data_IF_630558114931
#
_entry.id   IF_630558114931
#
_cell.length_a   1.000
_cell.length_b   1.000
_cell.length_c   1.000
_cell.angle_alpha   90.00
_cell.angle_beta   90.00
_cell.angle_gamma   90.00
#
_symmetry.space_group_name_H-M   'P 1'
#
loop_
_entity.id
_entity.type
_entity.pdbx_description
1 polymer ?
#
# COMPACT_ATOMS: atom_id res chain seq x y z
N UNK A 1 -36.79 18.95 -10.34
CA UNK A 1 -35.48 18.99 -10.23
C UNK A 1 -35.33 17.94 -9.43
N UNK A 2 -34.25 16.81 -9.86
CA UNK A 2 -34.19 15.77 -8.87
C UNK A 2 -35.13 14.71 -9.34
N UNK A 3 -34.63 13.37 -10.09
CA UNK A 3 -34.00 11.99 -9.40
C UNK A 3 -32.51 11.64 -10.78
N UNK A 4 -32.19 12.28 -11.32
CA UNK A 4 -31.39 11.96 -12.09
C UNK A 4 -29.97 12.59 -12.16
N UNK A 5 -29.99 13.51 -11.38
CA UNK A 5 -28.45 14.21 -10.60
C UNK A 5 -27.77 12.89 -9.27
N UNK A 6 -28.80 12.47 -8.75
CA UNK A 6 -28.27 11.70 -7.35
C UNK A 6 -27.76 10.62 -8.19
N UNK A 7 -28.04 9.64 -9.47
CA UNK A 7 -27.79 9.11 -9.91
C UNK A 7 -26.27 8.76 -10.13
N UNK A 8 -26.31 9.87 -10.75
CA UNK A 8 -24.31 10.65 -11.55
C UNK A 8 -23.66 10.68 -10.57
N UNK A 9 -24.49 11.35 -9.08
CA UNK A 9 -23.58 11.56 -7.89
C UNK A 9 -22.39 10.22 -7.50
N UNK A 10 -24.01 8.90 -7.67
CA UNK A 10 -23.25 7.44 -7.46
C UNK A 10 -22.53 7.00 -7.76
N UNK A 11 -22.91 7.09 -9.12
CA UNK A 11 -21.21 6.58 -9.97
C UNK A 11 -19.89 7.05 -9.69
N UNK A 12 -19.48 8.61 -9.27
CA UNK A 12 -18.32 8.60 -8.40
C UNK A 12 -18.21 8.99 -7.22
N UNK A 13 -19.01 8.11 -6.69
CA UNK A 13 -18.43 6.57 -5.26
C UNK A 13 -18.21 5.84 -5.51
N UNK A 14 -18.79 4.71 -6.48
CA UNK A 14 -18.59 3.56 -7.42
C UNK A 14 -17.09 3.52 -7.29
N UNK A 15 -16.49 3.85 -8.16
CA UNK A 15 -14.97 4.00 -8.10
C UNK A 15 -14.02 4.35 -7.05
N UNK A 16 -14.60 5.04 -6.01
CA UNK A 16 -13.74 4.71 -4.42
C UNK A 16 -13.79 3.31 -3.96
N UNK A 17 -14.62 2.93 -4.00
CA UNK A 17 -15.08 1.45 -3.41
C UNK A 17 -14.13 0.04 -3.82
N UNK A 18 -13.56 0.30 -4.94
CA UNK A 18 -12.48 -0.92 -5.09
C UNK A 18 -11.28 -1.10 -4.90
N UNK A 19 -11.08 0.25 -4.65
CA UNK A 19 -9.44 0.58 -3.78
C UNK A 19 -9.48 0.19 -2.93
N UNK A 20 -11.38 0.39 -1.53
CA UNK A 20 -11.07 0.06 0.13
C UNK A 20 -11.41 -1.58 -0.60
N UNK A 21 -11.92 -2.47 -1.15
CA UNK A 21 -12.09 -3.70 -0.91
C UNK A 21 -10.47 -4.52 -0.98
N UNK A 22 -9.62 -4.25 -1.81
CA UNK A 22 -8.22 -4.56 -1.66
C UNK A 22 -7.59 -4.15 -0.50
N UNK A 23 -7.80 -3.32 0.10
CA UNK A 23 -7.14 -2.70 1.50
C UNK A 23 -7.92 -3.37 2.90
N UNK A 24 -8.55 -4.32 2.77
CA UNK A 24 -9.24 -4.50 3.86
C UNK A 24 -7.85 -5.94 4.36
N UNK A 25 -7.79 -6.21 3.48
CA UNK A 25 -6.35 -7.59 3.60
C UNK A 25 -5.40 -7.25 2.87
N UNK A 26 -4.37 -6.05 3.44
CA UNK A 26 -3.41 -6.24 2.21
C UNK A 26 -2.36 -7.00 2.65
N UNK A 27 -2.52 -7.98 2.19
CA UNK A 27 -1.64 -9.57 2.37
C UNK A 27 -0.58 -9.36 1.81
N UNK A 28 0.68 -9.02 2.57
CA UNK A 28 2.27 -9.47 2.22
C UNK A 28 2.71 -10.11 1.94
N UNK A 29 3.98 -10.27 1.44
CA UNK A 29 5.04 -11.70 1.51
C UNK A 29 4.51 -12.21 3.50
N UNK A 30 4.89 -10.88 4.01
CA UNK A 30 5.14 -11.46 5.66
C UNK A 30 3.80 -12.03 6.23
N UNK A 31 2.74 -12.08 5.48
CA UNK A 31 1.77 -12.39 5.81
C UNK A 31 0.78 -13.67 5.58
N UNK A 32 1.76 -14.68 4.82
CA UNK A 32 1.94 -15.59 3.75
C UNK A 32 2.12 -17.34 5.00
N UNK A 33 1.94 -18.10 4.85
CA UNK A 33 1.93 -19.36 5.19
C UNK A 33 3.64 -19.17 5.12
N UNK A 34 4.71 -20.25 5.82
CA UNK A 34 5.50 -20.49 6.11
C UNK A 34 6.28 -21.23 4.68
N UNK A 35 5.41 -22.49 4.12
CA UNK A 35 5.85 -23.16 3.20
C UNK A 35 5.81 -22.45 1.94
N UNK A 36 5.12 -21.45 1.67
CA UNK A 36 4.63 -20.19 0.72
C UNK A 36 5.41 -19.50 0.64
N UNK A 37 6.26 -18.51 2.09
CA UNK A 37 7.49 -18.02 1.94
C UNK A 37 8.44 -18.50 1.61
N UNK A 38 9.25 -19.54 1.87
CA UNK A 38 9.86 -20.79 1.28
C UNK A 38 10.06 -20.75 0.17
N UNK A 39 8.51 -21.28 -0.83
CA UNK A 39 8.78 -21.14 -2.27
C UNK A 39 8.76 -20.09 -2.86
N UNK A 40 8.84 -18.80 -2.49
CA UNK A 40 9.10 -17.70 -3.12
C UNK A 40 10.45 -17.48 -2.56
N UNK A 41 11.38 -17.78 -1.86
CA UNK A 41 12.55 -17.19 -1.20
C UNK A 41 13.35 -18.59 -2.70
N UNK A 42 12.77 -19.75 -2.80
CA UNK A 42 13.34 -20.57 -3.62
C UNK A 42 13.18 -19.73 -4.86
N UNK A 43 12.35 -19.60 -5.81
CA UNK A 43 11.86 -18.77 -6.57
C UNK A 43 13.22 -17.24 -6.72
N UNK A 44 13.10 -16.23 -5.91
CA UNK A 44 14.07 -15.38 -5.83
C UNK A 44 15.53 -15.94 -5.75
N UNK A 45 15.38 -16.93 -5.49
CA UNK A 45 17.03 -17.69 -5.71
C UNK A 45 18.01 -18.40 -6.72
N UNK A 46 17.08 -18.61 -7.10
CA UNK A 46 17.18 -19.85 -8.24
C UNK A 46 16.81 -19.07 -9.89
N UNK A 47 15.96 -17.90 -9.69
CA UNK A 47 15.54 -17.37 -10.57
C UNK A 47 16.24 -15.94 -11.51
N UNK A 48 15.91 -15.58 -12.54
CA UNK A 48 17.04 -14.78 -13.10
C UNK A 48 15.61 -13.42 -13.47
N UNK A 49 16.17 -12.62 -13.63
CA UNK A 49 15.42 -11.35 -14.08
C UNK A 49 14.85 -11.76 -15.45
N UNK A 50 13.49 -11.73 -16.19
CA UNK A 50 13.47 -11.89 -17.38
C UNK A 50 13.42 -10.98 -18.11
N UNK A 51 14.19 -11.08 -19.73
CA UNK A 51 14.37 -9.76 -20.23
C UNK A 51 12.93 -9.80 -21.57
N UNK A 52 12.52 -10.82 -21.57
CA UNK A 52 11.57 -11.03 -22.57
C UNK A 52 9.83 -10.58 -22.48
N UNK A 53 9.33 -9.79 -23.04
CA UNK A 53 7.75 -9.47 -22.43
C UNK A 53 7.10 -10.39 -22.12
N UNK A 54 6.74 -12.04 -22.42
CA UNK A 54 6.37 -12.45 -21.78
C UNK A 54 6.65 -13.20 -20.71
N UNK A 55 7.68 -13.57 -20.70
CA UNK A 55 8.73 -13.76 -19.74
C UNK A 55 7.94 -12.87 -17.99
N UNK A 56 8.94 -11.17 -18.68
CA UNK A 56 8.56 -10.41 -17.81
C UNK A 56 6.97 -10.74 -17.52
N UNK A 57 5.91 -10.44 -18.26
CA UNK A 57 4.30 -10.97 -17.90
C UNK A 57 4.28 -12.38 -16.88
N UNK A 58 4.75 -13.14 -16.94
CA UNK A 58 4.64 -14.74 -16.38
C UNK A 58 5.69 -14.60 -14.63
N UNK A 59 6.49 -13.31 -14.85
CA UNK A 59 7.31 -13.24 -13.82
C UNK A 59 6.53 -12.00 -12.94
N UNK A 60 5.97 -11.31 -13.38
CA UNK A 60 5.37 -10.74 -12.58
C UNK A 60 3.77 -10.91 -11.76
N UNK A 61 3.15 -12.32 -12.74
CA UNK A 61 2.44 -12.89 -12.11
C UNK A 61 2.31 -13.84 -10.72
N UNK A 62 4.00 -14.45 -10.94
CA UNK A 62 4.26 -14.96 -9.77
C UNK A 62 4.77 -14.43 -8.25
N UNK A 63 5.50 -13.33 -9.09
CA UNK A 63 5.51 -12.20 -7.68
C UNK A 63 4.36 -11.63 -7.36
N UNK A 64 3.07 -11.39 -7.87
CA UNK A 64 1.69 -10.97 -7.40
C UNK A 64 1.22 -12.15 -6.43
N UNK A 65 1.23 -12.93 -6.79
CA UNK A 65 1.27 -14.69 -6.12
C UNK A 65 1.94 -14.34 -4.76
N UNK A 66 2.92 -14.22 -4.92
CA UNK A 66 3.48 -14.37 -3.36
C UNK A 66 3.28 -12.78 -2.83
N UNK A 67 2.37 -12.14 -3.50
CA UNK A 67 2.43 -10.64 -2.81
C UNK A 67 3.84 -9.93 -2.61
N UNK A 68 4.77 -9.76 -3.31
CA UNK A 68 6.02 -9.13 -3.82
C UNK A 68 5.73 -8.06 -4.20
N UNK A 69 6.83 -6.99 -4.27
CA UNK A 69 6.79 -6.39 -5.62
C UNK A 69 6.79 -6.62 -7.16
N UNK A 70 6.72 -6.00 -7.95
CA UNK A 70 7.17 -5.78 -9.44
C UNK A 70 7.97 -6.15 -10.39
N UNK A 71 9.13 -5.89 -9.16
CA UNK A 71 10.54 -5.95 -9.69
C UNK A 71 11.52 -6.94 -9.23
N UNK A 72 12.00 -7.83 -9.49
CA UNK A 72 12.34 -9.05 -9.38
C UNK A 72 13.77 -8.55 -8.24
N UNK A 73 14.64 -8.04 -8.59
CA UNK A 73 15.87 -7.32 -7.67
C UNK A 73 15.46 -6.75 -6.65
N UNK A 74 14.86 -5.56 -6.48
CA UNK A 74 13.77 -4.98 -5.43
C UNK A 74 13.84 -6.12 -4.10
N UNK A 75 12.75 -7.05 -4.80
CA UNK A 75 12.38 -7.79 -3.86
C UNK A 75 13.34 -8.58 -3.14
N UNK A 76 14.42 -9.00 -3.23
CA UNK A 76 15.66 -9.56 -3.18
C UNK A 76 16.48 -8.68 -1.99
N UNK A 77 16.38 -7.30 -2.52
CA UNK A 77 17.26 -6.41 -1.47
C UNK A 77 16.18 -6.10 0.03
N UNK A 78 14.88 -5.98 -0.45
CA UNK A 78 14.01 -5.88 0.78
C UNK A 78 14.31 -7.04 2.18
N UNK A 79 14.11 -8.43 1.17
CA UNK A 79 14.31 -9.92 1.92
C UNK A 79 15.23 -9.86 2.98
N UNK A 80 17.04 -8.92 1.89
CA UNK A 80 18.12 -9.18 2.56
C UNK A 80 18.20 -8.24 3.74
N UNK A 81 17.66 -7.03 3.25
CA UNK A 81 17.53 -5.58 4.74
C UNK A 81 16.63 -5.91 5.66
N UNK A 82 15.92 -6.99 5.50
CA UNK A 82 14.71 -7.81 6.57
C UNK A 82 15.02 -8.38 7.40
N UNK A 83 16.11 -9.35 6.87
CA UNK A 83 16.62 -10.21 7.45
C UNK A 83 17.73 -10.30 8.28
N UNK A 84 18.81 -8.87 7.79
CA UNK A 84 19.92 -8.82 8.70
C UNK A 84 19.53 -7.80 10.13
N UNK A 85 17.73 -7.62 10.10
CA UNK A 85 17.28 -6.90 11.37
C UNK A 85 16.35 -6.54 11.47
N UNK A 86 15.42 -8.14 11.97
CA UNK A 86 13.94 -8.20 11.81
C UNK A 86 12.99 -7.09 12.52
N UNK A 87 13.84 -6.89 13.64
CA UNK A 87 12.98 -5.83 14.60
C UNK A 87 13.10 -4.36 14.17
N UNK A 88 14.07 -3.59 13.89
CA UNK A 88 14.38 -2.55 13.26
C UNK A 88 13.64 -2.01 11.86
N UNK A 89 14.13 -2.97 10.95
CA UNK A 89 13.60 -2.94 9.63
C UNK A 89 12.53 -3.27 9.74
N UNK A 90 11.99 -4.40 10.55
CA UNK A 90 10.43 -5.29 10.16
C UNK A 90 9.20 -4.36 9.28
N UNK A 91 9.41 -2.81 9.80
CA UNK A 91 8.28 -1.74 9.73
C UNK A 91 8.44 -1.49 8.30
N UNK A 92 9.50 -1.08 8.17
CA UNK A 92 10.11 -0.50 6.37
C UNK A 92 9.84 -1.64 5.62
N UNK A 93 10.24 -2.87 5.62
CA UNK A 93 9.98 -3.84 4.32
C UNK A 93 8.61 -3.99 4.44
N UNK A 94 8.12 -4.09 5.17
CA UNK A 94 6.36 -4.58 5.06
C UNK A 94 5.80 -3.01 4.41
N UNK A 95 6.60 -2.03 4.88
CA UNK A 95 5.51 -0.44 3.77
C UNK A 95 5.86 -0.80 2.75
N UNK A 96 7.33 -1.23 2.40
CA UNK A 96 7.61 -1.17 0.66
C UNK A 96 6.45 -1.84 -0.08
N UNK A 97 6.34 -3.31 0.48
CA UNK A 97 5.06 -4.49 -0.23
C UNK A 97 4.14 -3.26 0.24
N UNK A 98 3.28 -3.14 0.90
CA UNK A 98 1.75 -2.50 1.45
C UNK A 98 1.58 -0.96 0.60
N UNK A 99 2.96 -0.35 0.06
CA UNK A 99 2.32 1.22 -0.31
C UNK A 99 3.28 1.45 -1.59
N UNK A 100 3.46 -0.02 -2.86
CA UNK A 100 4.24 0.10 -3.90
C UNK A 100 3.99 1.59 -4.70
N UNK A 101 2.60 2.32 -4.49
CA UNK A 101 2.67 3.41 -5.25
C UNK A 101 3.29 4.61 -4.93
N UNK A 102 3.68 4.52 -3.56
CA UNK A 102 4.20 5.82 -2.96
C UNK A 102 6.16 5.60 -3.52
N UNK A 103 6.43 5.01 -3.87
CA UNK A 103 7.41 5.20 -4.34
C UNK A 103 8.15 4.43 -5.73
N UNK A 104 9.00 5.10 -6.75
CA UNK A 104 9.72 4.51 -7.80
C UNK A 104 11.12 3.71 -7.72
N UNK A 105 10.87 2.82 -8.36
CA UNK A 105 12.55 2.09 -8.13
C UNK A 105 13.24 1.94 -9.48
N UNK A 106 14.37 3.27 -9.61
CA UNK A 106 14.80 3.29 -10.66
C UNK A 106 16.26 3.37 -10.50
N UNK A 107 17.40 2.87 -11.69
CA UNK A 107 18.71 2.67 -11.42
C UNK A 107 19.29 2.17 -9.99
N UNK A 108 18.58 1.30 -9.52
CA UNK A 108 18.40 0.21 -7.97
C UNK A 108 18.74 1.55 -7.13
N UNK A 109 17.70 2.35 -7.27
CA UNK A 109 17.03 3.43 -6.23
C UNK A 109 16.03 3.64 -5.73
N UNK A 110 15.72 3.17 -4.38
CA UNK A 110 14.07 3.60 -3.92
C UNK A 110 13.97 5.19 -3.86
N UNK A 111 13.01 5.59 -4.85
CA UNK A 111 12.54 7.09 -4.61
C UNK A 111 11.06 7.22 -4.14
N UNK A 112 10.76 8.48 -3.30
CA UNK A 112 9.78 8.47 -2.81
C UNK A 112 9.48 9.35 -3.58
N UNK A 113 7.30 9.34 -3.69
CA UNK A 113 6.70 10.27 -4.21
C UNK A 113 5.99 11.45 -3.29
N UNK A 114 6.55 12.23 -3.33
CA UNK A 114 6.18 13.30 -2.54
C UNK A 114 4.25 13.76 -3.05
N UNK A 115 4.18 13.53 -4.37
CA UNK A 115 3.23 14.79 -4.68
C UNK A 115 1.84 13.08 -3.93
N UNK A 116 2.09 12.60 -4.01
CA UNK A 116 0.66 11.10 -3.57
C UNK A 116 0.45 11.32 -2.41
N UNK A 117 1.11 11.96 -1.34
CA UNK A 117 0.74 12.63 0.07
C UNK A 117 -0.71 13.33 -0.09
N UNK A 118 -1.11 14.23 -0.78
CA UNK A 118 -2.41 14.68 -0.87
C UNK A 118 -3.44 13.28 -1.12
N UNK A 119 -3.23 11.99 -1.08
CA UNK A 119 -4.13 11.59 -1.41
C UNK A 119 -5.16 11.03 0.10
N UNK A 120 -4.18 10.75 1.22
CA UNK A 120 -4.51 10.43 2.26
C UNK A 120 -5.18 11.82 3.09
N UNK A 121 -4.20 12.69 2.79
CA UNK A 121 -4.85 14.42 3.27
C UNK A 121 -6.03 14.72 3.08
N UNK A 122 -6.33 14.22 1.82
CA UNK A 122 -7.90 13.86 1.28
C UNK A 122 -8.81 13.18 1.68
N UNK A 123 -8.63 12.04 2.07
CA UNK A 123 -9.38 11.30 2.92
C UNK A 123 -9.52 11.19 3.73
N UNK A 124 -8.57 12.33 5.08
CA UNK A 124 -8.66 12.70 6.06
C UNK A 124 -9.90 13.65 6.11
N UNK A 125 -9.57 14.76 5.34
CA UNK A 125 -10.70 15.24 5.68
C UNK A 125 -12.18 15.08 4.89
N UNK A 126 -12.51 14.18 3.84
CA UNK A 126 -13.47 13.65 3.55
C UNK A 126 -14.44 12.51 4.65
N UNK A 127 -13.47 11.99 5.41
CA UNK A 127 -13.89 11.31 6.79
C UNK A 127 -14.35 12.30 7.84
N UNK A 128 -13.45 13.58 7.94
CA UNK A 128 -13.92 14.59 9.17
C UNK A 128 -15.52 15.25 8.79
N UNK A 129 -15.55 15.67 7.31
CA UNK A 129 -16.88 15.87 6.41
C UNK A 129 -17.84 14.68 7.16
N UNK A 130 -17.81 13.71 6.61
CA UNK A 130 -18.68 12.51 6.84
C UNK A 130 -18.90 12.46 8.38
N UNK A 131 -18.07 12.47 9.29
CA UNK A 131 -18.08 12.24 11.29
C UNK A 131 -19.01 13.64 11.36
N UNK A 132 -18.63 14.37 10.96
CA UNK A 132 -18.93 16.30 11.08
C UNK A 132 -20.89 15.77 11.13
N UNK A 133 -21.14 15.67 9.95
CA UNK A 133 -22.08 15.57 9.46
C UNK A 133 -23.41 14.34 10.12
N UNK A 134 -22.45 13.33 10.78
CA UNK A 134 -22.75 12.41 11.45
C UNK A 134 -23.44 13.08 12.81
N UNK A 135 -22.58 14.19 13.28
CA UNK A 135 -23.06 14.51 14.11
C UNK A 135 -24.29 15.77 14.47
N UNK A 136 -24.25 16.78 13.47
CA UNK A 136 -25.25 17.55 12.95
C UNK A 136 -26.32 16.94 13.03
N UNK A 137 -26.49 15.33 12.46
CA UNK A 137 -27.85 14.95 11.96
C UNK A 137 -28.30 14.49 13.92
N UNK A 138 -27.26 13.57 14.72
CA UNK A 138 -27.68 12.69 15.65
C UNK A 138 -27.98 13.95 16.69
N UNK A 139 -27.23 15.35 16.88
CA UNK A 139 -28.23 16.18 17.62
C UNK A 139 -29.10 16.85 17.31
N UNK A 140 -29.45 16.68 15.87
CA UNK A 140 -30.81 17.41 15.30
C UNK A 140 -31.75 17.00 15.91
N UNK A 141 -32.37 17.73 15.92
CA UNK A 141 -34.36 17.81 16.63
C UNK A 141 -34.75 17.04 15.08
N UNK A 142 -34.85 17.29 14.25
CA UNK A 142 -35.71 17.13 12.86
C UNK A 142 -35.73 14.78 12.85
N UNK A 143 -36.72 14.35 12.89
CA UNK A 143 -36.91 13.02 13.01
C UNK A 143 -36.66 12.72 11.38
N UNK A 144 -36.50 11.93 10.94
CA UNK A 144 -36.05 11.37 9.43
C UNK A 144 -36.60 9.93 9.18
N UNK A 145 -37.21 9.51 8.51
CA UNK A 145 -37.12 7.76 8.80
C UNK A 145 -36.02 7.62 8.28
N UNK A 146 -35.40 6.45 9.27
CA UNK A 146 -34.21 5.90 8.57
C UNK A 146 -33.05 6.54 9.44
N UNK A 147 -33.41 7.42 10.45
CA UNK A 147 -32.13 8.27 10.90
C UNK A 147 -30.80 7.73 11.41
N UNK A 148 -31.10 6.65 11.99
CA UNK A 148 -29.91 6.53 12.23
C UNK A 148 -29.34 5.36 11.78
N UNK A 149 -29.87 4.42 10.08
CA UNK A 149 -29.17 3.98 9.32
C UNK A 149 -28.05 4.84 8.75
N UNK A 150 -28.21 6.61 8.69
CA UNK A 150 -27.88 7.47 7.86
C UNK A 150 -26.67 7.96 9.00
N UNK A 151 -27.13 8.38 10.02
CA UNK A 151 -25.58 8.09 11.29
C UNK A 151 -24.86 6.84 11.23
N UNK A 152 -25.37 6.21 11.17
CA UNK A 152 -24.16 4.63 11.49
C UNK A 152 -23.89 4.17 10.37
N UNK A 153 -24.40 4.95 8.94
CA UNK A 153 -23.41 4.43 7.75
C UNK A 153 -21.95 5.88 7.71
N UNK A 154 -22.44 7.02 8.03
CA UNK A 154 -21.98 8.12 8.26
C UNK A 154 -20.55 7.86 8.68
N UNK A 155 -20.97 7.29 10.13
CA UNK A 155 -20.24 7.15 11.10
C UNK A 155 -18.72 5.66 10.60
N UNK A 156 -19.45 4.72 10.03
CA UNK A 156 -18.48 4.25 9.20
C UNK A 156 -18.23 4.59 8.21
N UNK A 157 -18.48 5.59 7.70
CA UNK A 157 -17.11 6.26 6.51
C UNK A 157 -15.95 7.08 6.87
N UNK A 158 -16.75 7.60 8.03
CA UNK A 158 -16.05 8.33 9.31
C UNK A 158 -14.48 7.83 9.68
N UNK A 159 -14.87 6.62 10.37
CA UNK A 159 -14.04 5.89 10.83
C UNK A 159 -13.00 5.12 9.62
N UNK A 160 -13.65 4.95 8.64
CA UNK A 160 -12.90 3.64 7.70
C UNK A 160 -12.24 4.86 7.47
N UNK A 161 -11.97 5.96 6.96
CA UNK A 161 -10.94 6.97 6.05
C UNK A 161 -10.50 7.69 6.76
N UNK A 162 -11.10 7.61 8.08
CA UNK A 162 -9.43 8.30 9.28
C UNK A 162 -8.51 6.97 9.46
N UNK A 163 -9.04 5.79 9.60
CA UNK A 163 -8.13 4.69 9.58
C UNK A 163 -6.88 4.96 8.53
N UNK A 164 -7.72 4.74 7.08
CA UNK A 164 -6.73 4.54 6.29
C UNK A 164 -6.01 5.21 5.83
N UNK A 165 -5.94 7.15 6.45
CA UNK A 165 -5.50 8.29 5.92
C UNK A 165 -4.21 8.03 6.75
N UNK A 166 -4.63 7.53 8.48
CA UNK A 166 -3.42 7.82 9.49
C UNK A 166 -2.41 6.66 8.93
N UNK A 167 -2.93 5.31 8.66
CA UNK A 167 -2.63 4.19 8.26
C UNK A 167 -1.31 4.21 6.98
N UNK A 168 -2.23 5.29 5.92
CA UNK A 168 -1.36 5.26 4.80
C UNK A 168 -0.29 6.02 5.02
N UNK A 169 -0.18 7.23 5.79
CA UNK A 169 0.56 8.12 6.36
C UNK A 169 1.83 7.47 6.95
N UNK A 170 1.22 6.69 8.02
CA UNK A 170 2.60 6.16 8.70
C UNK A 170 3.37 5.26 8.38
N UNK A 171 2.77 4.92 7.42
CA UNK A 171 3.72 3.83 6.65
C UNK A 171 4.49 5.02 5.14
N UNK A 172 4.25 6.22 4.79
CA UNK A 172 5.24 6.70 4.17
C UNK A 172 5.80 7.20 5.10
N UNK A 173 5.98 7.77 6.50
CA UNK A 173 6.90 8.02 7.34
C UNK A 173 7.55 6.88 7.85
N UNK A 174 7.82 5.68 8.05
CA UNK A 174 8.34 4.48 7.71
C UNK A 174 9.63 4.67 6.42
N UNK A 175 8.74 4.87 4.91
CA UNK A 175 9.72 4.60 4.32
C UNK A 175 10.46 5.50 4.64
N UNK A 176 10.17 6.72 4.38
CA UNK A 176 10.82 8.17 4.84
C UNK A 176 12.14 8.15 5.85
N UNK A 177 12.04 7.59 6.73
CA UNK A 177 12.86 7.68 7.88
C UNK A 177 13.95 6.63 7.37
N UNK A 178 13.64 5.31 6.48
CA UNK A 178 14.69 3.89 6.44
C UNK A 178 14.85 3.88 5.06
N UNK A 179 14.71 4.49 4.25
CA UNK A 179 14.68 4.73 2.26
C UNK A 179 16.58 5.07 2.14
N UNK A 180 16.75 6.40 3.04
CA UNK A 180 18.51 6.40 2.46
C UNK A 180 19.33 5.14 2.87
N UNK A 181 19.27 4.90 4.25
CA UNK A 181 19.62 3.29 4.71
C UNK A 181 19.64 2.64 4.01
N UNK A 182 18.69 2.67 3.14
CA UNK A 182 18.15 0.76 2.45
C UNK A 182 18.99 1.47 0.70
N UNK A 183 18.85 2.56 0.23
CA UNK A 183 19.73 2.22 -0.75
C UNK A 183 20.76 2.56 -0.69
N UNK A 184 21.59 2.92 0.42
CA UNK A 184 22.83 2.97 0.99
C UNK A 184 23.23 1.74 0.75
N UNK A 185 22.46 0.40 1.67
CA UNK A 185 22.35 -0.63 1.29
C UNK A 185 22.33 -1.91 0.29
N UNK A 186 21.40 -1.31 -0.91
CA UNK A 186 21.66 -1.49 -2.89
C UNK A 186 23.17 -1.21 -3.06
N UNK A 187 23.07 -0.05 -2.36
CA UNK A 187 24.71 0.23 -3.53
C UNK A 187 25.82 -0.69 -2.55
N UNK A 188 26.03 -1.13 -1.78
CA UNK A 188 27.15 -1.33 -1.07
C UNK A 188 26.44 -3.47 -1.65
N UNK A 189 25.52 -3.82 -1.57
CA UNK A 189 25.57 -4.90 -2.03
C UNK A 189 26.04 -4.86 -3.34
N UNK A 190 25.69 -4.18 -4.59
CA UNK A 190 26.09 -4.16 -5.68
C UNK A 190 27.56 -4.02 -6.16
N UNK A 191 28.15 -3.12 -5.17
CA UNK A 191 29.68 -3.21 -5.06
C UNK A 191 30.19 -4.48 -5.03
N UNK A 192 29.72 -5.36 -4.00
CA UNK A 192 30.32 -6.21 -3.06
C UNK A 192 29.94 -7.83 -4.39
N UNK A 193 29.07 -7.50 -5.13
CA UNK A 193 28.57 -8.85 -6.51
C UNK A 193 29.72 -8.10 -7.45
N UNK A 194 29.51 -7.12 -7.91
CA UNK A 194 30.90 -6.88 -8.79
C UNK A 194 32.22 -6.68 -8.70
N UNK A 195 32.77 -6.83 -7.23
CA UNK A 195 33.63 -7.33 -6.48
C UNK A 195 34.02 -8.91 -6.39
N UNK A 196 33.28 -9.77 -6.46
CA UNK A 196 33.48 -10.89 -6.27
C UNK A 196 33.16 -11.58 -7.74
N UNK A 197 32.99 -10.48 -8.42
CA UNK A 197 33.06 -11.24 -10.10
C UNK A 197 33.98 -10.98 -10.97
N UNK A 198 34.93 -10.35 -10.09
CA UNK A 198 36.01 -9.75 -10.75
C UNK A 198 37.29 -11.06 -10.53
#
# INVERSE_FOLDING_TARGET
MEITSLASTYKFFIPLLPYLKKLIIVETFFSLSNEKKEEALDYLKEGIKEEDPIGKYKQKLKLSDFKLCDDFYLNIYILRYYLENIKERGGFCKSLFLVKGFYTYENSEVKLKRNLLWIPFLMFFLGLFAGYGALLLWCGTISYPMKWLYVGGCAFIFIQYVYYSVYSLLNYIRLKLKVEEFNFLITLYRLDEMLNKL
#
